data_IF_563372542009
#
_entry.id   IF_563372542009
#
_cell.length_a   1.000
_cell.length_b   1.000
_cell.length_c   1.000
_cell.angle_alpha   90.00
_cell.angle_beta   90.00
_cell.angle_gamma   90.00
#
_symmetry.space_group_name_H-M   'P 1'
#
loop_
_entity.id
_entity.type
_entity.pdbx_description
1 polymer ?
#
# COMPACT_ATOMS: atom_id res chain seq x y z
N UNK A 1 24.95 -65.88 -51.12
CA UNK A 1 23.78 -65.37 -51.50
C UNK A 1 22.56 -65.27 -50.36
N UNK A 2 22.16 -64.26 -49.89
CA UNK A 2 20.97 -63.69 -48.95
C UNK A 2 19.92 -62.84 -50.02
N UNK A 3 19.01 -63.64 -50.19
CA UNK A 3 17.82 -63.22 -50.63
C UNK A 3 16.91 -62.41 -49.77
N UNK A 4 16.87 -60.89 -49.88
CA UNK A 4 15.81 -60.09 -49.19
C UNK A 4 14.42 -60.37 -50.35
N UNK A 5 13.93 -61.06 -49.62
CA UNK A 5 11.95 -61.26 -49.29
C UNK A 5 11.69 -59.83 -49.87
N UNK A 6 11.46 -59.56 -50.97
CA UNK A 6 10.67 -57.95 -51.22
C UNK A 6 9.51 -58.18 -50.99
N UNK A 7 8.77 -57.17 -50.13
CA UNK A 7 7.17 -57.81 -49.37
C UNK A 7 6.69 -56.70 -50.72
N UNK A 8 5.53 -57.27 -51.61
CA UNK A 8 4.69 -56.30 -53.01
C UNK A 8 4.38 -54.85 -51.89
N UNK A 9 4.95 -53.98 -52.59
CA UNK A 9 3.56 -52.73 -51.65
C UNK A 9 2.52 -52.72 -51.62
N UNK A 10 2.10 -53.42 -52.49
CA UNK A 10 0.73 -53.91 -51.84
C UNK A 10 0.40 -54.22 -50.12
N UNK A 11 1.49 -54.95 -50.07
CA UNK A 11 1.55 -56.23 -48.61
C UNK A 11 1.85 -54.88 -47.83
N UNK A 12 2.91 -54.49 -48.01
CA UNK A 12 3.15 -53.10 -47.01
C UNK A 12 1.90 -52.00 -46.59
N UNK A 13 1.16 -51.93 -47.91
CA UNK A 13 -0.04 -50.58 -47.93
C UNK A 13 -0.97 -51.12 -47.25
N UNK A 14 -1.24 -52.41 -47.60
CA UNK A 14 -2.58 -53.07 -46.69
C UNK A 14 -2.18 -53.42 -45.19
N UNK A 15 -0.50 -53.73 -44.36
CA UNK A 15 -0.39 -54.12 -43.45
C UNK A 15 -0.13 -52.39 -42.79
N UNK A 16 0.43 -51.36 -43.33
CA UNK A 16 0.29 -49.93 -42.77
C UNK A 16 -1.26 -49.24 -42.65
N UNK A 17 -2.22 -49.58 -43.21
CA UNK A 17 -3.61 -49.25 -43.29
C UNK A 17 -4.32 -50.22 -42.03
N UNK A 18 -3.92 -51.50 -42.08
CA UNK A 18 -4.54 -51.90 -40.91
C UNK A 18 -3.81 -51.83 -38.87
N UNK A 19 -2.63 -51.07 -39.22
CA UNK A 19 -1.87 -50.45 -38.43
C UNK A 19 -2.61 -49.06 -37.58
N UNK A 20 -2.85 -48.46 -39.05
CA UNK A 20 -3.59 -47.43 -38.54
C UNK A 20 -5.02 -47.07 -38.20
N UNK A 21 -5.71 -48.16 -38.53
CA UNK A 21 -6.83 -48.48 -38.44
C UNK A 21 -7.22 -49.58 -36.55
N UNK A 22 -5.91 -50.60 -35.96
CA UNK A 22 -6.11 -50.45 -34.64
C UNK A 22 -5.57 -49.66 -33.96
N UNK A 23 -4.42 -48.31 -34.54
CA UNK A 23 -3.96 -47.17 -33.79
C UNK A 23 -5.69 -46.31 -33.24
N UNK A 24 -6.15 -46.13 -34.27
CA UNK A 24 -7.31 -45.54 -33.99
C UNK A 24 -8.38 -46.45 -33.36
N UNK A 25 -8.51 -47.43 -33.41
CA UNK A 25 -9.17 -48.30 -32.22
C UNK A 25 -8.72 -48.64 -30.70
N UNK A 26 -7.34 -48.32 -30.54
CA UNK A 26 -6.87 -48.24 -29.62
C UNK A 26 -7.08 -46.96 -28.89
N UNK A 27 -7.44 -45.68 -29.30
CA UNK A 27 -7.13 -44.23 -28.82
C UNK A 27 -8.71 -43.77 -28.47
N UNK A 28 -9.48 -44.97 -28.18
CA UNK A 28 -11.20 -44.84 -27.31
C UNK A 28 -10.75 -46.19 -26.68
N UNK A 29 -10.44 -46.03 -25.44
CA UNK A 29 -10.78 -46.68 -24.02
C UNK A 29 -9.86 -46.57 -23.00
N UNK A 30 -9.86 -44.63 -22.50
CA UNK A 30 -9.62 -44.83 -21.18
C UNK A 30 -10.82 -43.55 -20.75
N UNK A 31 -12.07 -43.67 -20.65
CA UNK A 31 -12.32 -42.43 -20.28
C UNK A 31 -11.83 -42.06 -18.66
N UNK A 32 -11.16 -41.37 -18.01
CA UNK A 32 -11.08 -41.82 -16.80
C UNK A 32 -12.57 -41.53 -15.75
N UNK A 33 -11.93 -42.49 -15.21
CA UNK A 33 -13.87 -42.59 -14.44
C UNK A 33 -13.53 -41.87 -13.53
N UNK A 34 -12.20 -40.61 -13.31
CA UNK A 34 -12.39 -39.44 -12.22
C UNK A 34 -13.44 -38.13 -12.89
N UNK A 35 -14.55 -38.25 -13.34
CA UNK A 35 -15.68 -37.69 -13.11
C UNK A 35 -15.68 -37.03 -11.90
N UNK A 36 -15.17 -35.44 -11.77
CA UNK A 36 -16.35 -35.52 -10.28
C UNK A 36 -17.40 -35.56 -10.23
N UNK A 37 -17.85 -36.14 -9.32
CA UNK A 37 -19.16 -36.52 -9.26
C UNK A 37 -19.40 -35.60 -7.84
N UNK A 38 -18.94 -34.53 -7.60
CA UNK A 38 -18.78 -33.56 -6.79
C UNK A 38 -19.69 -32.38 -7.08
N UNK A 39 -20.58 -31.55 -6.39
CA UNK A 39 -21.02 -30.13 -6.99
C UNK A 39 -20.08 -29.60 -7.83
N UNK A 40 -20.06 -29.00 -8.84
CA UNK A 40 -18.92 -28.09 -9.88
C UNK A 40 -18.33 -27.28 -8.57
N UNK A 41 -17.13 -27.12 -8.71
CA UNK A 41 -16.47 -25.99 -8.13
C UNK A 41 -16.79 -24.82 -9.10
N UNK A 42 -17.49 -23.85 -8.48
CA UNK A 42 -17.12 -22.44 -8.96
C UNK A 42 -15.99 -21.57 -8.47
N UNK A 43 -16.29 -20.75 -8.93
CA UNK A 43 -14.82 -19.60 -9.07
C UNK A 43 -15.79 -18.98 -7.65
N UNK A 44 -16.85 -18.43 -7.57
CA UNK A 44 -17.00 -17.91 -6.06
C UNK A 44 -16.87 -18.88 -5.15
N UNK A 45 -17.32 -20.10 -5.48
CA UNK A 45 -16.85 -20.94 -4.42
C UNK A 45 -15.41 -21.10 -3.60
N UNK A 46 -14.28 -21.04 -4.36
CA UNK A 46 -12.85 -21.22 -4.85
C UNK A 46 -12.51 -20.15 -3.63
N UNK A 47 -13.49 -18.89 -4.25
CA UNK A 47 -13.31 -17.32 -3.54
C UNK A 47 -13.17 -17.52 -2.21
N UNK A 48 -14.57 -17.85 -1.64
CA UNK A 48 -15.45 -18.46 -0.29
C UNK A 48 -14.16 -19.20 0.53
N UNK A 49 -13.65 -20.07 -0.34
CA UNK A 49 -12.82 -21.48 0.33
C UNK A 49 -11.59 -20.54 0.61
N UNK A 50 -11.12 -19.75 -0.38
CA UNK A 50 -9.48 -19.14 0.05
C UNK A 50 -9.82 -18.20 0.71
N UNK A 51 -10.69 -17.19 0.92
CA UNK A 51 -11.02 -16.05 2.24
C UNK A 51 -10.80 -17.17 3.68
N UNK A 52 -11.90 -18.13 3.87
CA UNK A 52 -11.69 -18.83 5.10
C UNK A 52 -10.66 -19.55 5.46
N UNK A 53 -10.13 -19.61 4.09
CA UNK A 53 -8.45 -20.74 4.44
C UNK A 53 -7.66 -19.39 4.69
N UNK A 54 -7.82 -18.56 4.42
CA UNK A 54 -7.10 -17.39 4.92
C UNK A 54 -7.21 -16.97 6.07
N UNK A 55 -8.39 -16.83 6.43
CA UNK A 55 -8.77 -16.74 7.64
C UNK A 55 -8.38 -16.91 8.91
N UNK A 56 -8.73 -18.32 8.43
CA UNK A 56 -7.84 -19.94 9.61
C UNK A 56 -6.20 -20.04 9.72
N UNK A 57 -5.38 -19.10 8.38
CA UNK A 57 -4.04 -18.44 8.95
C UNK A 57 -3.71 -20.52 8.20
N UNK A 58 -4.37 -20.66 7.41
CA UNK A 58 -4.27 -21.98 6.18
C UNK A 58 -3.97 -21.12 4.80
N UNK A 59 -2.43 -20.80 5.28
CA UNK A 59 -2.26 -19.91 3.76
C UNK A 59 -1.63 -20.59 2.44
N UNK A 60 -1.32 -22.15 2.48
CA UNK A 60 -1.18 -22.85 1.50
C UNK A 60 -2.61 -23.17 0.53
N UNK A 61 -3.91 -23.51 1.62
CA UNK A 61 -4.62 -24.01 1.18
C UNK A 61 -5.57 -22.50 0.08
N UNK A 62 -5.42 -21.35 0.92
CA UNK A 62 -5.77 -20.08 0.47
C UNK A 62 -5.41 -19.55 -0.74
N UNK A 63 -4.30 -19.98 -0.70
CA UNK A 63 -3.20 -19.76 -2.31
C UNK A 63 -3.61 -20.71 -3.15
N UNK A 64 -4.34 -21.58 -3.17
CA UNK A 64 -4.23 -23.03 -3.88
C UNK A 64 -5.86 -22.45 -4.36
N UNK A 65 -7.01 -22.28 -3.56
CA UNK A 65 -8.18 -21.95 -3.69
C UNK A 65 -8.55 -20.42 -5.01
N UNK A 66 -7.28 -19.77 -4.40
CA UNK A 66 -7.32 -18.84 -5.54
C UNK A 66 -6.85 -18.28 -6.81
N UNK A 67 -5.61 -19.53 -6.51
CA UNK A 67 -4.69 -19.70 -7.57
C UNK A 67 -5.61 -20.40 -8.91
N UNK A 68 -6.71 -21.41 -8.52
CA UNK A 68 -7.31 -22.35 -8.86
C UNK A 68 -8.29 -20.98 -9.82
N UNK A 69 -9.42 -20.52 -8.74
CA UNK A 69 -9.89 -19.77 -9.19
C UNK A 69 -9.32 -18.61 -10.58
N UNK A 70 -7.94 -18.30 -10.21
CA UNK A 70 -7.65 -17.31 -11.54
C UNK A 70 -7.40 -18.18 -12.41
N UNK A 71 -7.13 -19.71 -12.39
CA UNK A 71 -6.94 -20.52 -13.35
C UNK A 71 -8.39 -20.54 -14.13
N UNK A 72 -9.60 -20.51 -13.59
CA UNK A 72 -10.69 -20.89 -14.07
C UNK A 72 -10.95 -19.43 -14.61
N UNK A 73 -10.72 -18.54 -14.44
CA UNK A 73 -11.22 -16.87 -14.89
C UNK A 73 -10.16 -16.43 -14.66
N UNK A 74 -8.93 -15.77 -15.47
CA UNK A 74 -7.95 -15.42 -15.72
C UNK A 74 -8.44 -13.62 -15.29
N UNK A 75 -9.73 -13.29 -15.55
CA UNK A 75 -10.01 -11.69 -15.06
C UNK A 75 -10.29 -11.96 -13.69
N UNK A 76 -10.85 -12.66 -12.95
CA UNK A 76 -10.91 -12.40 -11.63
C UNK A 76 -10.20 -11.67 -10.88
N UNK A 77 -10.21 -10.27 -10.59
CA UNK A 77 -9.60 -9.94 -9.80
C UNK A 77 -9.66 -9.71 -8.01
N UNK A 78 -10.93 -10.27 -7.59
CA UNK A 78 -10.98 -11.09 -6.28
C UNK A 78 -9.54 -12.25 -6.30
N UNK A 79 -9.97 -13.18 -6.63
CA UNK A 79 -8.41 -14.03 -6.70
C UNK A 79 -6.87 -13.46 -6.88
N UNK A 80 -7.01 -12.61 -7.53
CA UNK A 80 -5.63 -11.69 -7.43
C UNK A 80 -5.45 -11.11 -6.15
N UNK A 81 -6.40 -10.23 -5.33
CA UNK A 81 -6.87 -9.58 -4.34
C UNK A 81 -6.42 -10.96 -3.22
N UNK A 82 -6.97 -12.02 -3.09
CA UNK A 82 -7.27 -13.12 -2.25
C UNK A 82 -5.45 -13.65 -2.58
N UNK A 83 -4.89 -13.65 -3.59
CA UNK A 83 -3.19 -13.84 -3.71
C UNK A 83 -2.68 -12.78 -3.09
N UNK A 84 -2.43 -11.69 -3.48
CA UNK A 84 -2.11 -10.46 -2.64
C UNK A 84 -1.25 -10.69 -1.24
N UNK A 85 -2.65 -10.61 -0.56
CA UNK A 85 -2.32 -10.56 0.53
C UNK A 85 -2.12 -12.09 1.04
N UNK A 86 -2.36 -13.45 0.99
CA UNK A 86 -2.00 -14.49 1.26
C UNK A 86 -0.37 -14.51 0.84
N UNK A 87 0.43 -14.26 0.17
CA UNK A 87 1.79 -13.77 -0.18
C UNK A 87 2.54 -12.73 1.02
N UNK A 88 1.57 -11.77 1.57
CA UNK A 88 2.18 -10.76 2.28
C UNK A 88 2.21 -11.58 3.28
N UNK A 89 0.75 -12.36 4.26
CA UNK A 89 1.68 -13.18 4.98
C UNK A 89 2.20 -14.21 5.02
N UNK A 90 2.52 -14.90 4.11
CA UNK A 90 4.04 -15.62 3.57
C UNK A 90 5.10 -15.40 3.25
N UNK A 91 5.12 -13.61 3.95
CA UNK A 91 6.54 -13.15 3.72
C UNK A 91 7.17 -13.11 2.45
N UNK A 92 6.20 -13.60 1.00
CA UNK A 92 6.63 -13.59 -0.13
C UNK A 92 6.32 -11.70 -0.72
N UNK A 93 6.97 -10.90 -0.11
CA UNK A 93 6.41 -9.33 -0.40
C UNK A 93 6.44 -8.82 -2.19
N UNK A 94 7.42 -9.37 -2.80
CA UNK A 94 7.08 -9.13 -4.52
C UNK A 94 5.91 -9.60 -5.31
N UNK A 95 5.52 -10.83 -4.72
CA UNK A 95 4.50 -11.46 -5.02
C UNK A 95 3.56 -10.38 -4.85
N UNK A 96 2.88 -10.59 -3.32
CA UNK A 96 2.00 -9.48 -2.72
C UNK A 96 1.80 -8.42 -3.69
N UNK A 97 3.10 -7.66 -3.35
CA UNK A 97 2.80 -6.50 -3.99
C UNK A 97 2.21 -6.37 -5.71
N UNK A 98 2.89 -7.46 -6.72
CA UNK A 98 2.47 -7.72 -7.72
C UNK A 98 0.88 -8.44 -7.87
N UNK A 99 0.52 -9.11 -7.13
CA UNK A 99 -0.79 -9.65 -7.09
C UNK A 99 -1.72 -7.98 -6.81
N UNK A 100 -1.68 -7.63 -5.74
CA UNK A 100 -2.75 -6.55 -5.73
C UNK A 100 -2.33 -5.32 -6.86
N UNK A 101 -0.94 -5.23 -6.95
CA UNK A 101 -1.24 -4.58 -8.46
C UNK A 101 -2.00 -4.81 -9.45
N UNK A 102 -1.84 -6.45 -9.80
CA UNK A 102 -3.15 -6.72 -11.10
C UNK A 102 -4.24 -6.44 -10.94
N UNK A 103 -4.99 -6.43 -9.53
CA UNK A 103 -6.15 -5.81 -9.07
C UNK A 103 -5.95 -4.25 -9.76
N UNK A 104 -5.39 -3.67 -9.44
CA UNK A 104 -5.56 -2.38 -9.73
C UNK A 104 -5.73 -1.78 -11.43
N UNK A 105 -4.52 -2.19 -12.01
CA UNK A 105 -4.17 -2.64 -13.78
C UNK A 105 -5.02 -3.23 -14.25
N UNK A 106 -5.36 -4.38 -14.04
CA UNK A 106 -6.69 -5.14 -14.54
C UNK A 106 -7.71 -4.83 -14.26
N UNK A 107 -7.79 -4.15 -13.69
CA UNK A 107 -9.63 -3.70 -12.71
C UNK A 107 -10.09 -2.24 -13.90
N UNK A 108 -8.82 -1.53 -13.56
CA UNK A 108 -9.21 -0.51 -14.61
C UNK A 108 -9.55 -0.79 -15.84
N UNK A 109 -8.56 -1.59 -16.59
CA UNK A 109 -9.05 -2.18 -18.22
C UNK A 109 -10.42 -2.99 -18.50
N UNK A 110 -10.90 -3.92 -17.09
CA UNK A 110 -12.24 -4.49 -17.17
C UNK A 110 -13.38 -3.12 -16.66
N UNK A 111 -13.23 -1.79 -16.41
CA UNK A 111 -14.19 -1.32 -16.14
C UNK A 111 -14.29 -0.61 -17.56
N UNK A 112 -13.29 0.52 -18.00
CA UNK A 112 -12.83 0.96 -19.02
C UNK A 112 -13.59 0.29 -20.14
N UNK A 113 -13.67 -1.55 -20.26
CA UNK A 113 -14.43 -2.32 -21.22
C UNK A 113 -15.72 -2.41 -20.92
N UNK A 114 -15.99 -1.96 -19.57
CA UNK A 114 -17.81 -1.85 -19.12
C UNK A 114 -17.97 -3.82 -18.63
N UNK A 115 -16.99 -4.58 -18.62
CA UNK A 115 -16.92 -5.84 -17.79
C UNK A 115 -17.82 -5.86 -16.48
N UNK A 116 -17.27 -4.87 -15.71
CA UNK A 116 -17.57 -4.67 -14.27
C UNK A 116 -17.87 -3.23 -14.14
N UNK A 117 -18.57 -3.14 -13.27
CA UNK A 117 -19.19 -1.25 -12.07
C UNK A 117 -18.06 -0.90 -11.95
N UNK A 118 -17.85 0.51 -11.83
CA UNK A 118 -16.96 1.21 -11.36
C UNK A 118 -17.05 1.28 -9.79
N UNK A 119 -17.89 1.17 -9.28
CA UNK A 119 -18.02 0.82 -7.90
C UNK A 119 -17.31 -0.32 -7.53
N UNK A 120 -17.74 -1.85 -7.95
CA UNK A 120 -17.01 -3.04 -7.77
C UNK A 120 -15.40 -2.47 -7.93
N UNK A 121 -14.79 -1.86 -8.80
CA UNK A 121 -13.41 -1.74 -9.03
C UNK A 121 -13.05 -0.99 -8.03
N UNK A 122 -13.74 0.31 -7.55
CA UNK A 122 -13.17 0.91 -6.58
C UNK A 122 -12.93 0.21 -4.89
N UNK A 123 -13.75 -0.25 -4.59
CA UNK A 123 -14.02 -1.64 -3.93
C UNK A 123 -12.97 -2.16 -3.36
N UNK A 124 -12.63 -2.66 -4.65
CA UNK A 124 -11.36 -3.84 -4.83
C UNK A 124 -9.80 -3.38 -4.66
N UNK A 125 -10.10 -1.89 -5.73
CA UNK A 125 -8.38 -1.00 -5.85
C UNK A 125 -8.42 -0.66 -4.37
N UNK A 126 -9.52 0.14 -3.72
CA UNK A 126 -8.71 0.54 -1.85
C UNK A 126 -8.10 -1.16 -1.29
N UNK A 127 -9.18 -2.28 -1.40
CA UNK A 127 -8.81 -3.19 -0.81
C UNK A 127 -7.55 -3.86 -0.69
N UNK A 128 -6.80 -3.59 -2.50
CA UNK A 128 -5.31 -3.75 -3.12
C UNK A 128 -4.57 -2.75 -2.07
N UNK A 129 -4.89 -1.76 -2.55
CA UNK A 129 -4.30 -0.37 -2.17
C UNK A 129 -3.52 -0.42 -0.29
N UNK A 130 -4.59 -0.80 0.26
CA UNK A 130 -4.56 -1.21 2.10
C UNK A 130 -3.54 -2.67 2.10
N UNK A 131 -3.78 -3.45 1.27
CA UNK A 131 -3.06 -4.40 1.25
C UNK A 131 -1.69 -4.01 0.89
N UNK A 132 -1.48 -3.53 -0.55
CA UNK A 132 0.09 -2.17 -0.73
C UNK A 132 0.38 -1.49 0.57
N UNK A 133 -0.17 -0.81 1.40
CA UNK A 133 0.62 -0.24 2.06
C UNK A 133 0.94 -0.85 3.43
N UNK A 134 0.54 -2.13 3.96
CA UNK A 134 1.22 -2.76 4.87
C UNK A 134 2.26 -3.59 4.31
N UNK A 135 1.95 -4.08 2.75
CA UNK A 135 3.55 -4.74 2.68
C UNK A 135 4.65 -4.11 2.54
N UNK A 136 4.43 -2.55 2.10
CA UNK A 136 5.35 -1.88 1.91
C UNK A 136 5.94 -1.20 3.61
N UNK A 137 5.26 -1.26 4.29
CA UNK A 137 5.48 -1.21 5.46
C UNK A 137 6.52 -2.15 6.20
N UNK A 138 6.26 -3.29 6.18
CA UNK A 138 6.53 -4.64 6.59
C UNK A 138 8.03 -4.96 5.56
N UNK A 139 8.10 -4.49 4.41
CA UNK A 139 9.33 -4.22 3.73
C UNK A 139 10.24 -2.73 3.92
N UNK A 140 10.04 -2.32 4.89
CA UNK A 140 10.39 -0.33 5.54
C UNK A 140 10.22 0.03 4.43
N UNK A 141 10.05 0.22 3.27
CA UNK A 141 9.87 1.35 2.04
C UNK A 141 8.55 1.85 2.53
N UNK A 142 9.29 2.95 3.52
CA UNK A 142 8.07 3.91 4.36
C UNK A 142 7.31 4.61 3.40
N UNK A 143 7.86 5.27 2.43
CA UNK A 143 7.44 6.57 1.34
C UNK A 143 6.66 5.88 0.93
N UNK A 144 7.00 4.53 0.08
CA UNK A 144 5.63 3.76 -0.62
C UNK A 144 4.34 3.16 0.43
N UNK A 145 4.64 3.30 1.42
CA UNK A 145 3.30 2.61 2.39
C UNK A 145 2.63 4.14 2.74
N UNK A 146 3.06 4.69 3.28
CA UNK A 146 2.64 6.38 3.41
C UNK A 146 1.45 6.43 2.09
N UNK A 147 2.43 6.82 0.85
CA UNK A 147 1.66 6.75 -0.20
C UNK A 147 0.04 5.94 -0.71
N UNK A 148 0.47 4.65 -0.44
CA UNK A 148 -1.09 3.84 -0.39
C UNK A 148 -1.74 4.03 0.72
N UNK A 149 -1.64 3.65 1.49
CA UNK A 149 -2.29 4.67 3.05
C UNK A 149 -3.05 5.96 2.72
N UNK A 150 -2.78 6.77 1.57
CA UNK A 150 -3.17 8.06 1.55
C UNK A 150 -4.12 8.18 0.71
N UNK A 151 -4.23 6.96 -0.39
CA UNK A 151 -4.64 6.85 -1.04
C UNK A 151 -6.03 5.97 -1.01
N UNK A 152 -5.91 5.02 0.53
CA UNK A 152 -7.01 4.84 1.01
C UNK A 152 -7.63 5.47 1.80
N UNK A 153 -7.00 6.33 2.43
CA UNK A 153 -7.45 7.41 3.30
C UNK A 153 -8.52 8.59 2.48
N UNK A 154 -8.09 8.93 1.32
CA UNK A 154 -8.61 10.06 0.58
C UNK A 154 -9.92 9.20 -1.11
N UNK A 155 -9.88 8.13 -0.71
CA UNK A 155 -10.86 7.32 -1.77
C UNK A 155 -12.21 6.78 -1.13
N UNK A 156 -11.53 6.11 0.44
CA UNK A 156 -12.51 5.32 0.80
C UNK A 156 -12.28 5.92 2.58
N UNK A 157 -12.75 7.19 2.92
CA UNK A 157 -12.59 7.12 4.99
C UNK A 157 -13.34 6.12 5.80
N UNK A 158 -14.34 5.11 5.41
CA UNK A 158 -15.12 4.46 5.96
C UNK A 158 -14.03 3.10 5.79
N UNK A 159 -13.41 3.21 4.97
CA UNK A 159 -12.54 1.89 4.78
C UNK A 159 -12.80 0.34 5.42
N UNK A 160 -13.45 -0.51 5.02
CA UNK A 160 -13.23 -1.65 5.94
C UNK A 160 -13.41 -2.66 5.03
N UNK A 161 -12.11 -4.13 4.81
CA UNK A 161 -11.88 -4.48 4.32
C UNK A 161 -12.75 -6.11 4.36
N UNK A 162 -13.56 -6.45 2.91
CA UNK A 162 -15.16 -7.51 3.09
C UNK A 162 -14.72 -8.68 4.07
N UNK A 163 -12.77 -8.78 4.34
CA UNK A 163 -13.18 -10.64 4.47
C UNK A 163 -12.11 -10.49 5.32
N UNK A 164 -11.37 -9.50 5.84
CA UNK A 164 -10.33 -9.49 6.78
C UNK A 164 -10.60 -8.72 8.14
N UNK A 165 -10.92 -9.67 9.27
CA UNK A 165 -11.76 -9.01 10.18
C UNK A 165 -10.72 -7.98 10.71
N UNK A 166 -10.74 -6.55 11.54
CA UNK A 166 -9.84 -5.84 11.81
C UNK A 166 -9.03 -4.84 10.87
N UNK A 167 -9.24 -4.96 9.40
CA UNK A 167 -8.39 -4.42 8.76
C UNK A 167 -9.58 -3.10 7.94
N UNK A 168 -9.29 -2.26 8.32
CA UNK A 168 -10.22 -0.91 8.60
C UNK A 168 -9.27 -0.23 8.02
N UNK A 169 -9.71 1.44 8.22
CA UNK A 169 -9.22 2.92 8.06
C UNK A 169 -8.48 3.14 9.41
N UNK A 170 -8.90 2.88 10.41
CA UNK A 170 -8.14 3.02 11.50
C UNK A 170 -6.93 2.24 11.57
N UNK A 171 -6.44 0.97 11.30
CA UNK A 171 -5.47 0.18 10.50
C UNK A 171 -4.43 0.72 10.00
N UNK A 172 -5.31 1.47 8.91
CA UNK A 172 -4.53 1.93 7.66
C UNK A 172 -4.43 3.31 8.08
N UNK A 173 -4.57 4.15 9.28
CA UNK A 173 -3.71 4.96 9.99
C UNK A 173 -3.30 5.09 10.59
N UNK A 174 -3.00 3.54 11.13
CA UNK A 174 -1.90 3.01 12.25
C UNK A 174 -1.01 2.90 11.04
N UNK A 175 -1.10 2.26 10.12
CA UNK A 175 0.33 1.59 9.07
C UNK A 175 0.73 3.10 8.45
N UNK A 176 -0.22 3.98 7.90
CA UNK A 176 0.80 5.33 7.98
C UNK A 176 1.32 5.98 9.04
N UNK A 177 1.00 6.22 10.59
CA UNK A 177 1.81 6.50 11.33
C UNK A 177 2.93 6.16 11.63
N UNK A 178 3.49 4.53 11.43
CA UNK A 178 4.11 3.96 11.62
C UNK A 178 4.87 3.95 10.58
N UNK A 179 4.48 4.26 9.18
CA UNK A 179 5.72 4.59 8.26
C UNK A 179 6.38 5.97 8.29
N UNK A 180 5.31 7.08 8.64
CA UNK A 180 5.88 8.36 9.22
C UNK A 180 7.24 7.98 10.11
N UNK A 181 7.05 7.76 11.41
CA UNK A 181 7.78 7.12 12.04
C UNK A 181 9.17 6.72 11.61
N UNK A 182 8.98 5.60 11.09
CA UNK A 182 10.13 5.29 9.76
C UNK A 182 10.56 5.98 9.38
N UNK A 183 9.87 6.66 8.60
CA UNK A 183 10.80 8.04 7.41
C UNK A 183 11.13 8.94 8.54
N UNK A 184 11.34 8.85 9.77
CA UNK A 184 11.40 10.22 10.65
C UNK A 184 10.88 11.58 10.34
N UNK A 185 9.87 11.65 9.58
CA UNK A 185 8.59 12.64 9.92
C UNK A 185 7.80 12.45 10.87
N UNK A 186 8.39 12.53 11.94
CA UNK A 186 7.63 12.82 13.08
C UNK A 186 6.81 13.73 13.08
N UNK A 187 6.35 14.76 12.85
CA UNK A 187 5.45 15.72 13.04
C UNK A 187 4.30 15.13 12.53
N UNK A 188 3.96 14.83 11.20
CA UNK A 188 3.03 13.99 10.62
C UNK A 188 2.29 12.60 10.98
N UNK A 189 3.39 11.38 12.03
CA UNK A 189 3.19 10.65 12.53
C UNK A 189 2.66 11.29 14.23
N UNK A 190 3.32 12.42 14.54
CA UNK A 190 2.54 13.01 15.63
C UNK A 190 1.22 13.59 15.36
N UNK A 191 0.71 13.82 14.10
CA UNK A 191 -0.59 14.30 14.03
C UNK A 191 -1.43 13.17 14.12
N UNK A 192 -1.21 12.16 13.43
CA UNK A 192 -2.18 10.92 13.26
C UNK A 192 -2.23 9.83 14.31
N UNK A 193 -0.88 10.13 15.22
CA UNK A 193 -1.30 9.48 16.59
C UNK A 193 -2.58 10.24 17.40
N UNK A 194 -2.45 11.85 17.22
CA UNK A 194 -3.21 12.60 17.82
C UNK A 194 -4.86 12.30 17.55
N UNK A 195 -4.70 12.00 16.05
CA UNK A 195 -6.35 12.00 15.76
C UNK A 195 -6.55 10.31 15.90
N UNK A 196 -5.60 9.46 16.09
CA UNK A 196 -6.44 8.37 16.58
C UNK A 196 -6.57 7.99 18.07
N UNK A 197 -5.58 8.92 18.59
CA UNK A 197 -5.96 9.03 20.01
C UNK A 197 -6.73 9.96 20.76
N UNK A 198 -7.21 11.42 19.96
CA UNK A 198 -8.01 12.56 20.42
C UNK A 198 -6.91 12.89 21.51
N UNK A 199 -5.67 12.61 22.05
CA UNK A 199 -5.05 13.51 23.06
C UNK A 199 -3.37 13.45 22.96
N UNK A 200 -3.02 12.76 22.24
CA UNK A 200 -1.28 12.48 21.97
C UNK A 200 -0.66 13.78 22.46
N UNK A 201 -0.64 14.96 21.94
CA UNK A 201 -0.32 16.24 21.67
C UNK A 201 -0.66 16.95 22.87
N UNK A 202 -1.93 16.96 23.72
CA UNK A 202 -2.34 17.67 24.86
C UNK A 202 -1.82 16.59 26.02
N UNK A 203 -1.41 15.79 26.14
CA UNK A 203 -1.15 14.93 26.88
C UNK A 203 0.20 14.26 27.32
N UNK A 204 0.81 14.52 26.22
CA UNK A 204 2.55 14.77 26.22
C UNK A 204 3.02 15.79 27.38
N UNK A 205 4.24 14.89 28.13
CA UNK A 205 5.06 15.91 28.89
C UNK A 205 6.38 16.52 28.25
N UNK A 206 6.27 16.41 26.95
CA UNK A 206 7.75 16.99 26.15
C UNK A 206 7.12 17.80 25.06
N UNK A 207 6.26 17.94 25.20
CA UNK A 207 5.57 19.25 23.54
C UNK A 207 5.12 20.48 24.28
N UNK A 208 5.88 21.19 24.26
CA UNK A 208 5.30 22.68 24.00
C UNK A 208 5.17 23.37 23.26
N UNK A 209 3.86 24.31 23.41
CA UNK A 209 3.31 25.20 22.51
C UNK A 209 3.97 26.61 22.51
N UNK A 210 4.78 27.43 21.98
CA UNK A 210 5.19 28.66 21.99
C UNK A 210 4.75 29.93 20.88
N UNK A 211 5.37 30.92 21.67
CA UNK A 211 5.40 31.84 20.20
C UNK A 211 6.89 32.77 20.43
N UNK A 212 7.22 33.22 18.96
CA UNK A 212 8.66 34.06 19.50
C UNK A 212 8.68 34.57 18.46
N UNK A 213 8.77 36.26 18.52
CA UNK A 213 9.35 37.25 17.35
C UNK A 213 10.71 37.09 16.97
N UNK A 214 10.94 36.92 15.82
CA UNK A 214 12.21 36.68 15.49
C UNK A 214 12.71 37.59 14.07
N UNK A 215 13.75 37.70 13.94
CA UNK A 215 14.33 38.48 13.34
C UNK A 215 14.59 37.42 12.22
N UNK A 216 14.18 37.96 10.88
CA UNK A 216 14.28 37.04 9.28
C UNK A 216 15.85 37.11 9.35
N UNK A 217 16.38 36.37 8.61
CA UNK A 217 17.81 36.20 7.88
C UNK A 217 17.68 35.92 6.76
N UNK A 218 18.04 36.51 5.91
CA UNK A 218 18.09 36.55 4.02
C UNK A 218 18.97 35.28 3.42
N UNK A 219 18.38 35.05 2.29
CA UNK A 219 19.05 34.12 1.56
C UNK A 219 20.07 34.54 0.63
N UNK A 220 20.91 34.40 -0.09
CA UNK A 220 21.29 35.12 -1.24
C UNK A 220 20.07 35.14 -2.11
N UNK A 221 19.19 34.03 -3.11
CA UNK A 221 17.90 34.27 -3.85
C UNK A 221 17.23 34.87 -3.24
N UNK A 222 17.02 35.23 -1.33
CA UNK A 222 15.60 35.54 -1.08
C UNK A 222 14.86 36.87 -2.10
N UNK A 223 15.79 37.56 -2.44
CA UNK A 223 15.02 38.86 -3.39
C UNK A 223 14.59 38.47 -4.72
N UNK A 224 14.91 36.80 -4.80
CA UNK A 224 14.28 36.47 -6.52
C UNK A 224 13.55 34.95 -5.87
N UNK A 225 13.52 34.41 -4.23
CA UNK A 225 12.71 33.32 -4.53
C UNK A 225 11.13 34.02 -3.72
N UNK A 226 11.94 34.99 -2.73
CA UNK A 226 10.93 35.93 -1.50
C UNK A 226 10.66 34.57 -0.31
N UNK A 227 11.62 33.20 -0.12
CA UNK A 227 12.26 32.43 0.86
C UNK A 227 13.17 33.48 1.60
N UNK A 228 13.08 33.02 2.88
CA UNK A 228 13.93 33.81 3.86
C UNK A 228 13.85 32.47 5.50
N UNK A 229 14.77 32.79 6.18
CA UNK A 229 15.14 31.98 7.59
C UNK A 229 14.60 32.86 8.33
N UNK A 230 14.09 31.40 9.40
CA UNK A 230 13.71 32.38 11.12
C UNK A 230 14.76 31.07 11.89
N UNK A 231 15.28 31.93 12.85
CA UNK A 231 16.07 30.83 13.55
C UNK A 231 15.97 31.16 14.53
N UNK A 232 14.89 29.94 15.32
CA UNK A 232 14.43 29.51 16.66
C UNK A 232 15.20 29.91 17.82
N UNK A 233 14.90 30.76 18.84
CA UNK A 233 15.86 30.33 20.00
C UNK A 233 15.89 29.28 20.85
N UNK A 234 15.06 28.48 20.59
CA UNK A 234 14.72 27.21 21.08
C UNK A 234 15.53 25.57 20.14
N UNK A 235 16.19 25.02 20.04
CA UNK A 235 16.13 24.08 19.61
C UNK A 235 14.97 22.64 19.81
N UNK A 236 14.87 21.62 19.28
CA UNK A 236 14.14 20.59 19.33
C UNK A 236 12.88 20.95 18.37
N UNK A 237 12.61 21.60 17.31
CA UNK A 237 11.26 21.80 16.80
C UNK A 237 10.71 20.90 16.79
N UNK A 238 9.31 20.62 16.76
CA UNK A 238 8.64 19.44 16.08
C UNK A 238 7.85 20.09 15.22
N UNK A 239 6.89 21.08 15.17
CA UNK A 239 5.98 21.57 13.85
C UNK A 239 5.91 23.41 14.19
N UNK A 240 5.76 23.90 13.00
CA UNK A 240 5.56 24.91 12.77
C UNK A 240 4.33 25.56 12.41
N UNK A 241 3.87 25.66 14.01
CA UNK A 241 1.98 26.09 13.37
C UNK A 241 1.81 26.95 12.57
N UNK A 242 2.42 28.48 12.91
CA UNK A 242 2.14 29.76 11.64
C UNK A 242 3.18 30.45 11.85
N UNK A 243 3.66 31.31 10.58
CA UNK A 243 4.48 32.47 10.53
C UNK A 243 3.57 33.68 10.01
N UNK A 244 4.07 34.87 10.98
CA UNK A 244 2.83 35.94 10.22
C UNK A 244 3.99 36.74 10.36
N UNK A 245 4.01 37.54 9.76
CA UNK A 245 4.49 39.29 9.84
C UNK A 245 3.76 39.96 11.06
N UNK A 246 4.30 41.26 11.19
CA UNK A 246 3.99 42.38 12.04
C UNK A 246 2.22 42.73 12.06
N UNK A 247 1.97 42.92 10.58
CA UNK A 247 0.39 42.81 10.31
C UNK A 247 -0.33 41.68 11.05
N UNK A 248 -0.04 40.50 11.07
CA UNK A 248 -0.66 39.28 11.09
C UNK A 248 -1.37 38.48 9.89
N UNK A 249 -0.37 38.81 8.52
CA UNK A 249 -0.35 38.35 7.47
C UNK A 249 0.16 36.82 7.76
N UNK A 250 -0.23 35.35 7.93
CA UNK A 250 0.22 34.21 7.06
C UNK A 250 1.32 34.10 6.10
N UNK A 251 2.35 33.96 6.33
CA UNK A 251 3.42 33.34 5.50
C UNK A 251 3.38 31.58 5.39
N UNK A 252 4.01 31.81 4.06
CA UNK A 252 3.89 30.04 3.47
C UNK A 252 4.83 29.47 4.36
N UNK A 253 5.11 28.33 5.41
CA UNK A 253 6.07 27.51 5.52
C UNK A 253 6.36 26.77 4.37
N UNK A 254 7.85 26.61 4.06
CA UNK A 254 8.19 26.16 3.30
C UNK A 254 9.07 24.90 3.47
N UNK A 255 10.13 25.00 4.18
CA UNK A 255 10.53 24.16 4.78
C UNK A 255 11.09 23.60 6.22
N UNK A 256 11.05 22.79 6.83
CA UNK A 256 11.43 22.90 8.42
C UNK A 256 12.37 21.23 8.90
N UNK A 257 12.73 21.33 9.75
CA UNK A 257 13.66 19.92 10.06
C UNK A 257 12.78 19.60 11.79
N UNK A 258 12.52 18.45 11.98
CA UNK A 258 11.86 18.30 13.34
C UNK A 258 12.93 17.84 14.02
N UNK A 259 13.67 18.40 15.37
CA UNK A 259 14.28 18.34 15.67
C UNK A 259 15.44 19.52 15.78
N UNK A 260 15.18 20.30 14.98
CA UNK A 260 16.43 21.43 14.33
C UNK A 260 15.34 22.55 15.32
N UNK A 261 16.45 23.85 14.19
CA UNK A 261 15.60 24.94 15.29
C UNK A 261 15.31 26.05 14.08
N UNK A 262 15.57 25.56 12.61
CA UNK A 262 15.66 26.35 11.28
C UNK A 262 14.24 26.43 10.81
N UNK A 263 13.30 27.31 10.09
CA UNK A 263 12.68 27.23 9.67
C UNK A 263 12.80 28.22 8.35
N UNK A 264 12.57 27.89 7.06
CA UNK A 264 12.45 28.28 5.76
C UNK A 264 11.19 28.75 5.59
N UNK A 265 10.54 29.84 5.41
CA UNK A 265 9.17 30.52 4.51
C UNK A 265 9.34 31.39 3.35
N UNK A 266 7.58 31.98 3.23
CA UNK A 266 8.00 32.50 1.84
C UNK A 266 6.63 33.60 2.11
N UNK A 267 7.50 34.78 1.73
CA UNK A 267 6.13 36.13 2.07
C UNK A 267 6.09 36.92 1.24
N UNK A 268 4.91 37.47 1.05
CA UNK A 268 5.00 38.63 0.11
C UNK A 268 4.42 40.05 0.83
N UNK A 269 4.62 41.12 1.28
CA UNK A 269 5.82 41.40 0.24
C UNK A 269 6.88 40.83 0.59
N UNK A 270 8.24 40.58 -0.48
CA UNK A 270 9.51 39.53 0.31
C UNK A 270 10.47 40.53 1.23
N UNK A 271 10.47 39.38 2.43
CA UNK A 271 11.40 39.68 3.21
C UNK A 271 12.56 40.46 3.47
N UNK A 272 13.06 41.66 3.99
CA UNK A 272 14.10 42.30 4.49
C UNK A 272 15.03 42.09 5.65
N UNK A 273 16.16 41.92 5.63
CA UNK A 273 17.24 41.91 6.52
C UNK A 273 16.61 42.29 7.49
N UNK A 274 16.42 41.94 9.06
CA UNK A 274 15.87 42.19 9.80
C UNK A 274 14.43 42.78 10.25
N UNK A 275 13.34 42.30 9.51
CA UNK A 275 11.84 42.18 9.18
C UNK A 275 12.11 41.05 10.71
N UNK A 276 10.79 41.02 11.45
CA UNK A 276 10.03 40.88 12.29
C UNK A 276 8.90 39.89 11.87
N UNK A 277 8.98 38.35 12.88
CA UNK A 277 7.90 38.02 11.96
C UNK A 277 7.76 37.03 13.63
N UNK A 278 6.33 36.70 13.68
CA UNK A 278 5.87 36.06 14.90
C UNK A 278 5.73 34.42 14.07
N UNK A 279 6.21 33.98 15.45
CA UNK A 279 6.18 32.46 14.65
C UNK A 279 5.37 31.18 15.81
N UNK A 280 4.45 30.64 15.56
CA UNK A 280 3.89 30.05 17.03
C UNK A 280 4.49 28.56 16.69
N UNK A 281 4.83 27.70 17.23
CA UNK A 281 5.82 26.39 16.98
C UNK A 281 5.32 25.49 18.10
N UNK A 282 5.59 23.90 17.99
CA UNK A 282 5.78 23.10 18.94
C UNK A 282 6.86 22.65 18.82
N UNK A 283 7.53 22.33 19.89
CA UNK A 283 9.12 21.72 20.20
C UNK A 283 9.16 21.07 21.53
N UNK A 284 9.92 19.66 21.69
CA UNK A 284 10.31 19.29 22.70
C UNK A 284 11.16 19.47 23.72
N UNK A 285 10.60 19.26 24.99
CA UNK A 285 11.69 19.78 26.05
C UNK A 285 12.66 18.86 25.98
N UNK A 286 12.95 17.71 25.98
CA UNK A 286 13.65 16.65 25.59
C UNK A 286 13.32 15.91 24.10
N UNK A 287 13.84 15.83 23.35
CA UNK A 287 13.47 15.31 22.03
C UNK A 287 13.74 14.20 21.81
N UNK A 288 14.81 12.80 22.89
CA UNK A 288 14.32 12.02 22.68
C UNK A 288 13.74 11.09 23.50
N UNK A 289 12.93 11.91 24.62
CA UNK A 289 11.72 11.74 25.31
C UNK A 289 10.74 12.01 24.51
N UNK A 290 10.55 12.71 23.82
CA UNK A 290 9.37 12.72 22.86
C UNK A 290 9.07 11.52 21.42
N UNK A 291 10.50 11.51 21.18
CA UNK A 291 10.37 10.24 20.33
C UNK A 291 10.01 8.85 21.12
N UNK A 292 10.34 8.85 21.90
CA UNK A 292 9.69 7.63 22.80
C UNK A 292 8.57 7.89 23.21
N UNK A 293 8.01 9.22 23.78
CA UNK A 293 6.26 9.10 24.25
C UNK A 293 5.84 8.68 22.45
N UNK A 294 6.18 9.06 21.54
CA UNK A 294 5.50 8.70 20.52
C UNK A 294 5.30 7.17 19.62
N UNK A 295 6.85 6.40 20.27
CA UNK A 295 7.02 5.40 19.88
C UNK A 295 5.79 4.62 20.63
N UNK A 296 5.57 4.81 22.02
CA UNK A 296 4.82 4.20 22.96
C UNK A 296 3.58 4.25 22.81
N UNK A 297 2.99 5.64 22.17
CA UNK A 297 1.43 5.97 21.84
C UNK A 297 1.41 5.05 20.96
N UNK A 298 2.36 4.72 19.72
CA UNK A 298 2.40 4.15 18.84
C UNK A 298 1.85 2.82 18.64
N UNK A 299 2.64 2.16 19.90
CA UNK A 299 2.67 0.39 20.36
C UNK A 299 1.30 0.62 21.30
N UNK A 300 0.71 1.85 21.26
CA UNK A 300 -0.69 1.47 22.41
C UNK A 300 -1.98 1.11 21.33
N UNK A 301 -1.72 1.68 19.93
CA UNK A 301 -3.01 1.64 19.06
C UNK A 301 -2.98 0.09 18.72
#
# INVERSE_FOLDING_TARGET
>A
MHSRKMWSKRALAGALSLLLLLLLLAGCATESEDIPTGPAITVDRLISDGWTAYAQGEYDQALTNFSDAANAEANNLEAYLGMGYTFAQQQESSRAIQNLGNVIALGAVLVADEFITPEYYTTLKVEASAGKAATYLGDRAYDDAVAWADSVIEEDPEFAHRWIDDFGILEVKRIQAEAYYGAEEYAECMFVVDELTGSFISGSTQIVNTTETIAVTILEDTPASGVAELHLSTPNLIYPSSVTDAGGVSCEVVSYETGGSTITFRANPVPVFGDQYDVQYLYATDFGEFLIELRDALDSL
#
